data_IF_481554675763
#
_entry.id   IF_481554675763
#
_cell.length_a   1.000
_cell.length_b   1.000
_cell.length_c   1.000
_cell.angle_alpha   90.00
_cell.angle_beta   90.00
_cell.angle_gamma   90.00
#
_symmetry.space_group_name_H-M   'P 1'
#
loop_
_entity.id
_entity.type
_entity.pdbx_description
1 polymer ?
#
# COMPACT_ATOMS: atom_id res chain seq x y z
N UNK A 1 -22.22 -3.57 -9.21
CA UNK A 1 -21.30 -3.17 -10.37
C UNK A 1 -19.96 -3.90 -10.31
N UNK A 2 -19.70 -3.96 -8.87
CA UNK A 2 -18.42 -4.62 -8.66
C UNK A 2 -18.12 -6.29 -8.91
N UNK A 3 -19.25 -6.70 -8.51
CA UNK A 3 -19.46 -8.43 -8.45
C UNK A 3 -19.70 -8.82 -9.99
N UNK A 4 -20.64 -7.72 -10.52
CA UNK A 4 -20.63 -8.07 -12.20
C UNK A 4 -19.63 -7.89 -12.80
N UNK A 5 -18.95 -6.50 -12.04
CA UNK A 5 -17.19 -6.74 -13.36
C UNK A 5 -16.36 -7.71 -13.27
N UNK A 6 -16.14 -8.68 -11.68
CA UNK A 6 -15.51 -9.63 -12.14
C UNK A 6 -15.75 -10.35 -12.19
N UNK A 7 -17.31 -10.77 -12.09
CA UNK A 7 -18.04 -12.26 -12.78
C UNK A 7 -17.92 -11.90 -14.46
N UNK A 8 -17.24 -10.69 -15.17
CA UNK A 8 -17.23 -10.72 -16.43
C UNK A 8 -16.17 -11.03 -17.25
N UNK A 9 -15.09 -11.45 -16.25
CA UNK A 9 -13.61 -11.53 -16.75
C UNK A 9 -13.56 -12.71 -16.35
N UNK A 10 -14.04 -13.94 -16.06
CA UNK A 10 -13.28 -15.55 -16.05
C UNK A 10 -11.64 -15.38 -15.31
N UNK A 11 -11.38 -14.66 -13.71
CA UNK A 11 -10.53 -14.48 -13.36
C UNK A 11 -9.96 -15.76 -12.94
N UNK A 12 -8.51 -16.26 -13.42
CA UNK A 12 -7.94 -17.57 -12.77
C UNK A 12 -7.82 -17.36 -11.39
N UNK A 13 -8.31 -19.10 -10.98
CA UNK A 13 -8.32 -19.31 -9.77
C UNK A 13 -6.87 -18.85 -8.70
N UNK A 14 -6.49 -18.08 -7.89
CA UNK A 14 -5.58 -18.07 -7.29
C UNK A 14 -4.71 -16.98 -7.77
N UNK A 15 -5.27 -16.15 -8.36
CA UNK A 15 -4.38 -14.86 -9.28
C UNK A 15 -4.50 -13.87 -8.08
N UNK A 16 -2.97 -13.13 -8.14
CA UNK A 16 -2.82 -12.31 -6.89
C UNK A 16 -2.78 -12.96 -5.29
N UNK A 17 -2.24 -14.48 -5.58
CA UNK A 17 -2.21 -14.84 -3.91
C UNK A 17 -0.56 -14.75 -3.45
N UNK A 18 -0.07 -13.92 -2.59
CA UNK A 18 0.73 -13.76 -2.27
C UNK A 18 0.78 -14.00 -0.88
N UNK A 19 1.69 -14.48 -0.54
CA UNK A 19 2.19 -14.59 1.21
C UNK A 19 2.86 -14.12 1.89
N UNK A 20 2.42 -12.86 2.15
CA UNK A 20 3.23 -11.85 2.28
C UNK A 20 2.63 -10.89 4.13
N UNK A 21 3.76 -10.79 5.12
CA UNK A 21 3.25 -9.73 6.00
C UNK A 21 2.36 -8.96 5.71
N UNK A 22 1.28 -8.67 6.61
CA UNK A 22 -0.12 -7.43 6.82
C UNK A 22 0.67 -6.19 7.70
N UNK A 23 1.04 -5.27 6.71
CA UNK A 23 0.86 -3.96 7.54
C UNK A 23 -0.51 -3.19 7.50
N UNK A 24 -1.19 -2.99 9.04
CA UNK A 24 -2.40 -2.00 8.91
C UNK A 24 -2.20 -1.02 10.41
N UNK A 25 -2.37 -0.05 10.50
CA UNK A 25 -2.95 0.44 12.25
C UNK A 25 -4.24 0.36 12.03
N UNK A 26 -4.70 0.36 13.65
CA UNK A 26 -5.71 0.97 14.03
C UNK A 26 -7.02 1.90 13.14
N UNK A 27 -7.98 1.85 12.08
CA UNK A 27 -8.67 2.35 11.37
C UNK A 27 -9.03 3.97 12.61
N UNK A 28 -8.90 3.85 13.71
CA UNK A 28 -9.42 5.08 14.16
C UNK A 28 -8.20 5.85 14.50
N UNK A 29 -7.26 5.81 15.01
CA UNK A 29 -6.40 6.49 15.61
C UNK A 29 -5.09 6.21 14.90
N UNK A 30 -4.63 5.13 14.17
CA UNK A 30 -3.46 5.28 13.50
C UNK A 30 -2.32 4.86 14.68
N UNK A 31 -2.58 3.60 14.70
CA UNK A 31 -1.76 2.68 15.94
C UNK A 31 -0.72 2.19 15.68
N UNK A 32 0.33 2.45 16.18
CA UNK A 32 1.75 2.11 15.81
C UNK A 32 2.23 0.99 16.30
N UNK A 33 1.66 -0.44 16.99
CA UNK A 33 1.98 -0.88 17.29
C UNK A 33 2.83 -1.92 16.94
N UNK A 34 2.75 -2.08 15.30
CA UNK A 34 2.93 -2.46 14.33
C UNK A 34 4.28 -2.04 13.59
N UNK A 35 4.77 -0.91 13.43
CA UNK A 35 5.47 0.13 13.13
C UNK A 35 6.44 0.21 14.24
N UNK A 36 7.64 -0.46 13.98
CA UNK A 36 8.70 -0.31 15.18
C UNK A 36 10.16 -0.25 13.95
N UNK A 37 10.20 1.02 14.60
CA UNK A 37 11.80 1.56 13.37
C UNK A 37 12.69 0.71 13.55
N UNK A 38 13.29 0.23 14.40
CA UNK A 38 14.21 -0.78 14.74
C UNK A 38 13.85 -1.98 14.05
N UNK A 39 12.45 -2.41 13.55
CA UNK A 39 12.67 -3.33 13.04
C UNK A 39 11.97 -2.81 11.10
N UNK A 40 11.94 -1.61 10.95
CA UNK A 40 12.19 -1.00 9.56
C UNK A 40 13.89 -0.84 8.82
N UNK A 41 13.59 -1.10 7.69
CA UNK A 41 14.43 -0.60 6.53
C UNK A 41 14.09 -0.65 5.36
N UNK A 42 15.41 0.07 4.69
CA UNK A 42 15.15 0.15 3.23
C UNK A 42 16.36 -0.29 2.58
N UNK A 43 16.22 -1.23 1.14
CA UNK A 43 16.65 -1.37 0.32
C UNK A 43 16.66 -0.66 -0.83
N UNK A 44 18.08 -0.67 -1.56
CA UNK A 44 18.35 -0.78 -2.91
C UNK A 44 17.51 -1.32 -4.30
N UNK A 45 16.61 -0.51 -4.61
CA UNK A 45 15.63 -1.95 -5.94
C UNK A 45 16.73 -2.65 -6.56
N UNK A 46 18.20 -2.36 -6.86
CA UNK A 46 19.06 -2.97 -7.27
C UNK A 46 19.49 -4.08 -6.63
N UNK A 47 19.45 -4.13 -5.52
CA UNK A 47 19.52 -4.83 -4.40
C UNK A 47 18.24 -5.81 -3.82
N UNK A 48 17.34 -5.33 -4.52
CA UNK A 48 16.08 -6.06 -4.34
C UNK A 48 15.56 -7.55 -5.47
N UNK A 49 15.69 -7.06 -6.91
CA UNK A 49 15.53 -7.83 -7.80
C UNK A 49 16.60 -8.19 -8.35
N UNK A 50 16.29 -9.43 -8.96
CA UNK A 50 16.73 -10.29 -9.71
C UNK A 50 17.80 -9.82 -10.85
N UNK A 51 17.36 -9.01 -11.44
CA UNK A 51 17.77 -8.10 -12.77
C UNK A 51 18.16 -7.02 -11.76
N UNK A 52 19.28 -6.84 -11.99
CA UNK A 52 19.87 -5.15 -11.60
C UNK A 52 19.59 -3.89 -12.63
N UNK A 53 19.32 -4.11 -13.74
CA UNK A 53 19.13 -3.18 -14.36
C UNK A 53 17.86 -2.63 -14.58
N UNK A 54 16.74 -3.46 -14.08
CA UNK A 54 15.53 -3.35 -13.82
C UNK A 54 15.35 -2.32 -12.47
N UNK A 55 16.38 -2.58 -11.44
CA UNK A 55 16.35 -1.80 -10.14
C UNK A 55 17.31 -0.15 -10.31
N UNK A 56 17.86 -0.39 -11.10
CA UNK A 56 18.57 1.08 -11.60
C UNK A 56 17.40 2.13 -12.11
N UNK A 57 16.40 1.55 -12.50
CA UNK A 57 15.56 2.17 -13.56
C UNK A 57 14.64 3.01 -12.24
N UNK A 58 14.62 1.81 -11.22
CA UNK A 58 13.62 2.44 -9.92
C UNK A 58 14.06 3.69 -9.09
N UNK A 59 12.97 4.95 -8.87
CA UNK A 59 13.03 6.12 -8.36
C UNK A 59 12.84 5.76 -6.90
N UNK A 60 12.41 4.75 -6.42
CA UNK A 60 12.17 4.49 -4.72
C UNK A 60 13.12 3.55 -4.18
N UNK A 61 12.96 3.31 -2.92
CA UNK A 61 13.20 2.37 -2.19
C UNK A 61 12.64 1.72 -1.99
N UNK A 62 12.87 0.12 -1.72
CA UNK A 62 11.82 -0.91 -0.99
C UNK A 62 11.94 -1.27 0.70
N UNK A 63 10.63 -0.85 0.82
CA UNK A 63 10.87 -0.76 2.47
C UNK A 63 10.53 -1.92 2.95
N UNK A 64 10.95 -2.58 3.95
CA UNK A 64 11.11 -3.80 4.54
C UNK A 64 10.53 -3.77 5.89
N UNK A 65 9.93 -4.76 6.57
CA UNK A 65 9.71 -4.88 8.06
C UNK A 65 10.41 -5.86 8.24
N UNK A 66 11.13 -6.39 9.61
CA UNK A 66 11.68 -7.63 9.61
C UNK A 66 12.89 -8.05 8.33
N UNK A 67 12.64 -7.32 7.85
CA UNK A 67 13.81 -8.04 5.82
C UNK A 67 12.84 -8.05 5.14
N UNK A 68 11.65 -8.16 5.45
CA UNK A 68 10.28 -8.94 4.60
C UNK A 68 9.70 -7.59 4.17
N UNK A 69 9.08 -7.37 2.74
CA UNK A 69 7.74 -7.15 1.94
C UNK A 69 6.50 -6.69 2.91
N UNK A 70 6.26 -5.57 2.69
CA UNK A 70 4.78 -6.04 3.54
C UNK A 70 3.45 -5.42 2.56
N UNK A 71 2.15 -6.47 2.71
CA UNK A 71 1.29 -6.20 2.06
C UNK A 71 0.40 -4.98 2.87
N UNK A 72 0.08 -3.59 2.41
CA UNK A 72 -1.08 -2.74 3.09
C UNK A 72 -2.36 -2.17 2.50
N UNK A 73 -3.37 -1.86 3.27
CA UNK A 73 -4.35 -1.52 2.16
C UNK A 73 -5.68 -1.86 3.14
N UNK A 74 -6.77 -2.09 2.01
CA UNK A 74 -7.82 -2.47 3.02
C UNK A 74 -8.01 -4.10 2.94
N UNK A 75 -7.03 -4.66 2.07
CA UNK A 75 -7.35 -6.20 2.74
C UNK A 75 -6.23 -6.51 3.88
N UNK A 76 -5.71 -5.91 4.19
CA UNK A 76 -4.81 -5.87 4.96
C UNK A 76 -5.35 -5.69 6.64
N UNK A 77 -6.07 -4.14 6.40
CA UNK A 77 -6.94 -3.55 7.42
C UNK A 77 -8.31 -4.87 7.98
N UNK A 78 -8.63 -5.07 7.03
CA UNK A 78 -9.72 -5.72 6.76
C UNK A 78 -9.96 -7.47 7.74
N UNK A 79 -8.75 -8.62 7.07
CA UNK A 79 -7.80 -9.33 8.09
C UNK A 79 -7.70 -9.26 8.81
N UNK A 80 -6.87 -7.88 9.69
CA UNK A 80 -6.63 -7.98 10.80
C UNK A 80 -8.09 -7.38 11.96
N UNK A 81 -8.48 -6.56 11.55
CA UNK A 81 -9.48 -6.08 12.11
C UNK A 81 -10.80 -6.65 12.34
N UNK A 82 -11.70 -7.21 11.07
CA UNK A 82 -12.92 -7.76 10.66
C UNK A 82 -12.46 -8.88 10.14
N UNK A 83 -11.68 -9.76 10.57
CA UNK A 83 -11.45 -11.65 10.48
C UNK A 83 -11.79 -11.58 8.85
N UNK A 84 -11.36 -11.14 8.00
CA UNK A 84 -11.70 -11.40 6.17
C UNK A 84 -10.01 -12.30 6.66
N UNK A 85 -10.34 -13.38 5.38
CA UNK A 85 -9.24 -14.37 5.39
C UNK A 85 -8.92 -14.64 3.43
N UNK A 86 -10.01 -14.10 2.31
CA UNK A 86 -10.21 -14.27 1.31
C UNK A 86 -8.27 -13.66 0.95
N UNK A 87 -7.77 -14.10 -0.01
CA UNK A 87 -6.03 -13.76 -0.57
C UNK A 87 -6.53 -14.20 -2.25
N UNK A 88 -5.97 -12.84 -2.89
CA UNK A 88 -5.73 -12.53 -4.54
C UNK A 88 -6.57 -11.20 -4.93
N UNK A 89 -6.82 -11.22 -6.25
CA UNK A 89 -7.09 -10.22 -7.11
C UNK A 89 -8.65 -9.99 -6.68
N UNK A 90 -9.54 -10.78 -6.58
CA UNK A 90 -11.15 -10.69 -6.35
C UNK A 90 -10.73 -10.48 -5.07
N UNK A 91 -10.56 -10.48 -3.75
CA UNK A 91 -9.72 -10.26 -1.98
C UNK A 91 -9.77 -9.09 -1.77
N UNK A 92 -9.28 -8.36 -2.81
CA UNK A 92 -8.57 -7.28 -2.92
C UNK A 92 -9.88 -6.28 -3.10
N UNK A 93 -10.56 -6.33 -4.02
CA UNK A 93 -11.65 -5.77 -4.29
C UNK A 93 -13.26 -5.84 -3.26
N UNK A 94 -13.08 -6.82 -2.72
CA UNK A 94 -14.05 -7.10 -2.05
C UNK A 94 -13.72 -6.84 -0.57
N UNK A 95 -12.65 -6.88 -0.12
CA UNK A 95 -11.95 -5.96 1.10
C UNK A 95 -12.00 -4.14 0.87
N UNK A 96 -12.17 -3.99 -0.27
CA UNK A 96 -12.43 -2.65 -0.56
C UNK A 96 -13.58 -2.38 -0.18
N UNK A 97 -14.67 -3.16 -0.80
CA UNK A 97 -15.88 -2.69 -0.87
C UNK A 97 -16.91 -2.80 0.56
N UNK A 98 -16.28 -3.94 1.30
CA UNK A 98 -16.82 -4.19 2.87
C UNK A 98 -15.92 -3.01 3.76
N UNK A 99 -14.74 -2.69 3.71
CA UNK A 99 -13.94 -1.38 4.41
C UNK A 99 -14.95 -0.16 4.19
N UNK A 100 -15.50 -0.08 2.83
CA UNK A 100 -16.14 1.32 2.79
C UNK A 100 -17.73 1.06 3.28
N UNK A 101 -18.10 0.31 3.49
CA UNK A 101 -19.00 0.06 4.00
C UNK A 101 -18.71 0.57 6.07
N UNK A 102 -17.64 -0.09 6.43
CA UNK A 102 -17.59 -0.13 7.62
C UNK A 102 -17.40 1.02 7.90
N UNK A 103 -16.38 2.08 7.17
CA UNK A 103 -16.32 3.29 7.16
C UNK A 103 -16.99 4.33 7.16
N UNK A 104 -18.36 3.67 6.56
CA UNK A 104 -19.34 4.63 5.98
C UNK A 104 -20.39 4.54 7.96
N UNK A 105 -20.36 3.52 8.02
CA UNK A 105 -21.06 2.98 9.43
C UNK A 105 -20.52 4.20 10.51
N UNK A 106 -18.83 3.84 10.89
CA UNK A 106 -18.07 4.34 11.50
C UNK A 106 -18.47 6.00 11.33
N UNK A 107 -18.04 6.87 10.63
CA UNK A 107 -18.42 7.94 10.13
C UNK A 107 -19.50 8.21 10.47
N UNK A 108 -21.12 7.62 10.85
CA UNK A 108 -22.11 8.24 11.24
C UNK A 108 -21.78 8.32 12.59
N UNK A 109 -21.39 6.92 13.13
CA UNK A 109 -21.00 6.75 14.54
C UNK A 109 -19.93 8.05 15.18
N UNK A 110 -19.12 8.45 14.49
CA UNK A 110 -18.46 9.58 14.67
C UNK A 110 -18.91 10.87 14.74
N UNK A 111 -19.53 11.02 13.72
CA UNK A 111 -20.70 12.48 13.73
C UNK A 111 -21.50 12.84 14.93
N UNK A 112 -22.33 11.39 15.62
CA UNK A 112 -23.28 11.87 16.36
C UNK A 112 -22.22 11.62 17.67
N UNK A 113 -21.04 11.54 17.91
CA UNK A 113 -19.81 11.65 19.06
C UNK A 113 -19.37 12.88 19.48
N UNK A 114 -19.00 13.69 18.22
CA UNK A 114 -18.57 14.96 17.70
C UNK A 114 -18.80 16.00 19.04
N UNK A 115 -18.20 16.70 19.56
CA UNK A 115 -17.99 18.18 20.30
C UNK A 115 -17.93 18.97 19.65
N UNK A 116 -19.09 19.52 19.12
CA UNK A 116 -18.87 20.98 18.26
C UNK A 116 -18.11 22.31 19.34
N UNK A 117 -18.91 22.18 20.15
CA UNK A 117 -17.69 22.98 20.90
C UNK A 117 -16.41 22.77 21.69
N UNK A 118 -15.83 22.06 21.27
CA UNK A 118 -13.87 21.30 21.57
C UNK A 118 -13.43 22.06 20.60
N UNK A 119 -12.24 22.67 20.70
CA UNK A 119 -11.08 23.01 20.01
C UNK A 119 -10.88 22.00 18.83
N UNK A 120 -10.81 22.77 17.67
CA UNK A 120 -10.64 21.72 16.19
C UNK A 120 -8.83 21.44 15.92
N UNK A 121 -8.57 22.35 17.05
CA UNK A 121 -6.77 21.85 16.68
C UNK A 121 -6.69 22.05 18.65
N UNK A 122 -5.39 21.25 18.26
CA UNK A 122 -4.37 20.88 19.38
C UNK A 122 -3.28 21.95 19.32
N UNK A 123 -2.83 22.67 20.47
CA UNK A 123 -1.83 23.26 20.43
C UNK A 123 -0.22 22.47 20.69
N UNK A 124 0.46 22.85 19.73
CA UNK A 124 1.68 21.65 19.73
C UNK A 124 3.24 23.05 19.83
N UNK A 125 4.01 22.48 20.31
CA UNK A 125 5.14 23.06 20.31
C UNK A 125 5.86 22.85 18.90
N UNK A 126 6.54 23.73 18.02
CA UNK A 126 6.76 23.72 16.83
C UNK A 126 8.08 23.76 16.64
N UNK A 127 8.91 24.05 17.49
CA UNK A 127 10.52 24.43 17.49
C UNK A 127 11.37 23.11 17.50
N UNK A 128 10.37 22.30 17.97
CA UNK A 128 11.24 20.81 17.99
C UNK A 128 12.08 20.21 19.25
N UNK A 129 12.52 18.96 19.38
CA UNK A 129 13.25 18.20 20.22
C UNK A 129 14.57 18.22 19.95
N UNK A 130 14.58 17.75 18.73
CA UNK A 130 15.73 17.17 17.94
C UNK A 130 15.52 15.75 17.89
N UNK A 131 14.36 15.26 17.96
CA UNK A 131 14.47 13.58 18.23
C UNK A 131 14.02 13.39 17.33
N UNK A 132 13.69 12.15 16.57
CA UNK A 132 12.97 11.37 15.51
C UNK A 132 11.45 11.55 15.89
N UNK A 133 10.33 12.19 15.16
CA UNK A 133 8.85 11.47 15.44
C UNK A 133 8.75 10.94 14.65
N UNK A 134 7.59 9.86 14.77
CA UNK A 134 7.18 9.32 13.61
C UNK A 134 5.49 9.79 13.56
N UNK A 135 4.69 9.40 12.59
CA UNK A 135 3.60 9.84 12.59
C UNK A 135 3.09 8.41 11.42
N UNK A 136 1.58 7.87 12.04
CA UNK A 136 1.37 6.49 10.70
C UNK A 136 0.15 7.23 10.58
N UNK A 137 -0.70 7.07 9.67
CA UNK A 137 -1.83 6.90 9.44
C UNK A 137 -2.23 6.67 8.04
N UNK A 138 -4.05 6.02 8.37
CA UNK A 138 -4.57 5.08 7.38
C UNK A 138 -4.39 5.98 6.02
N UNK A 139 -4.23 5.40 4.93
CA UNK A 139 -5.04 6.41 3.50
C UNK A 139 -6.44 5.09 2.98
N UNK A 140 -6.51 5.53 1.87
CA UNK A 140 -7.66 4.34 1.27
C UNK A 140 -6.52 3.61 0.63
N UNK A 141 -5.62 3.48 0.26
CA UNK A 141 -4.36 2.94 -0.34
C UNK A 141 -3.49 1.73 0.91
N UNK A 142 -4.07 2.17 2.02
CA UNK A 142 -3.02 1.29 2.73
C UNK A 142 -2.68 2.35 4.01
N UNK A 143 -1.07 1.95 4.93
CA UNK A 143 -0.11 2.42 6.00
C UNK A 143 0.34 4.27 5.18
N UNK A 144 0.19 5.02 5.31
CA UNK A 144 1.47 6.45 5.17
C UNK A 144 1.84 6.12 6.51
N UNK A 145 3.65 6.19 6.50
CA UNK A 145 4.45 6.31 7.46
C UNK A 145 5.63 7.87 7.02
N UNK A 146 5.19 8.58 8.10
CA UNK A 146 5.87 9.72 8.03
C UNK A 146 7.44 9.85 8.97
N UNK A 147 8.69 10.45 8.65
CA UNK A 147 9.25 10.13 10.35
C UNK A 147 10.17 11.91 9.74
N UNK A 148 10.44 12.65 10.70
CA UNK A 148 10.88 13.80 11.19
C UNK A 148 11.29 13.84 11.65
N UNK A 149 12.69 14.71 11.89
CA UNK A 149 13.27 15.55 12.86
C UNK A 149 13.21 16.82 12.97
N UNK A 150 12.64 17.65 13.78
CA UNK A 150 12.22 19.09 13.71
C UNK A 150 13.04 19.55 15.21
N UNK A 151 14.48 20.72 14.83
CA UNK A 151 14.80 21.40 16.26
C UNK A 151 15.01 22.74 15.42
N UNK A 152 14.89 23.74 16.55
CA UNK A 152 14.80 24.62 16.20
C UNK A 152 14.05 25.47 15.32
N UNK A 153 12.61 24.94 15.05
CA UNK A 153 11.36 25.27 14.16
C UNK A 153 12.01 24.80 12.73
N UNK A 154 12.95 23.98 12.86
CA UNK A 154 13.64 23.99 11.16
C UNK A 154 13.39 22.15 10.79
N UNK A 155 12.93 22.00 9.49
CA UNK A 155 13.12 19.97 9.38
C UNK A 155 14.58 19.88 9.21
N UNK A 156 15.15 18.88 9.88
CA UNK A 156 16.57 18.62 9.44
C UNK A 156 16.46 17.10 8.75
N UNK A 157 15.59 16.71 9.25
CA UNK A 157 15.29 15.37 8.55
C UNK A 157 13.64 15.02 8.47
N UNK A 158 13.24 14.66 7.05
CA UNK A 158 12.23 14.08 6.47
C UNK A 158 11.95 12.96 5.99
N UNK A 159 11.46 12.03 5.56
CA UNK A 159 11.01 10.86 4.75
C UNK A 159 9.60 10.41 5.33
N UNK A 160 9.00 9.92 4.47
CA UNK A 160 7.94 9.36 4.08
C UNK A 160 7.55 8.03 3.27
N UNK A 161 7.11 7.63 3.57
CA UNK A 161 6.60 5.73 2.93
C UNK A 161 5.09 6.01 2.55
N UNK A 162 4.96 6.03 0.96
CA UNK A 162 2.99 5.81 1.03
C UNK A 162 2.63 4.33 1.05
N UNK A 163 1.39 3.94 0.79
CA UNK A 163 0.94 3.14 0.63
C UNK A 163 1.49 2.12 -0.85
N UNK A 164 1.38 3.30 -1.58
CA UNK A 164 1.93 2.18 -3.10
C UNK A 164 3.38 1.39 -2.72
N UNK A 165 4.09 2.43 -2.33
CA UNK A 165 5.53 2.00 -2.15
C UNK A 165 5.66 0.76 -1.62
N UNK A 166 4.74 0.43 -0.45
CA UNK A 166 4.77 -0.77 0.34
C UNK A 166 4.89 -2.11 -0.60
N UNK A 167 3.59 -1.85 -1.54
CA UNK A 167 2.66 -2.72 -2.26
C UNK A 167 3.26 -3.25 -3.59
N UNK A 168 4.14 -2.33 -4.27
CA UNK A 168 4.33 -2.41 -5.74
C UNK A 168 6.10 -3.67 -5.55
N UNK A 169 6.43 -3.94 -4.32
CA UNK A 169 7.29 -5.38 -4.46
C UNK A 169 6.08 -6.48 -4.30
N UNK A 170 5.36 -6.30 -3.74
CA UNK A 170 4.31 -7.46 -3.82
C UNK A 170 3.61 -8.14 -5.35
N UNK A 171 3.53 -6.91 -6.05
CA UNK A 171 2.71 -6.81 -7.12
C UNK A 171 3.13 -7.92 -8.01
N UNK A 172 4.44 -8.24 -8.40
CA UNK A 172 5.45 -8.75 -9.38
C UNK A 172 4.97 -10.61 -9.08
N UNK A 173 5.63 -10.72 -7.37
CA UNK A 173 5.14 -11.74 -7.36
C UNK A 173 3.64 -12.63 -7.33
N UNK A 174 2.88 -11.62 -7.21
CA UNK A 174 1.08 -12.04 -7.18
C UNK A 174 0.31 -12.17 -9.01
N UNK A 175 1.62 -11.74 -9.57
CA UNK A 175 1.33 -12.09 -11.38
C UNK A 175 2.03 -13.35 -11.71
N UNK A 176 2.80 -13.79 -11.21
CA UNK A 176 3.81 -15.40 -11.42
C UNK A 176 3.25 -16.45 -11.09
N UNK A 177 3.47 -16.87 -12.62
CA UNK A 177 2.70 -18.26 -12.89
C UNK A 177 1.65 -18.23 -13.43
N UNK A 178 0.91 -16.72 -13.99
CA UNK A 178 -0.03 -16.63 -15.03
C UNK A 178 0.05 -16.00 -16.11
N UNK A 179 -1.05 -15.65 -17.10
CA UNK A 179 -0.84 -15.40 -18.33
C UNK A 179 -0.58 -14.05 -18.43
N UNK A 180 0.24 -13.28 -19.05
CA UNK A 180 0.68 -11.78 -18.96
C UNK A 180 -0.55 -10.88 -18.96
N UNK A 181 -1.79 -11.32 -19.90
CA UNK A 181 -2.36 -10.30 -19.97
C UNK A 181 -3.80 -10.01 -18.63
N UNK A 182 -3.30 -10.77 -17.23
CA UNK A 182 -3.83 -10.57 -16.16
C UNK A 182 -3.34 -9.80 -15.20
N UNK A 183 -2.05 -9.45 -15.73
CA UNK A 183 -0.94 -8.53 -15.03
C UNK A 183 -1.34 -7.34 -14.70
N UNK A 184 -2.30 -6.35 -15.39
CA UNK A 184 -3.35 -5.79 -15.31
C UNK A 184 -4.23 -5.42 -14.48
N UNK A 185 -4.63 -6.44 -13.96
CA UNK A 185 -6.02 -6.57 -12.99
C UNK A 185 -5.14 -6.79 -11.34
N UNK A 186 -4.18 -7.68 -11.63
CA UNK A 186 -3.31 -7.70 -10.21
C UNK A 186 -3.04 -6.23 -10.17
N UNK A 187 -2.21 -5.44 -10.69
CA UNK A 187 -2.14 -4.05 -10.55
C UNK A 187 -2.89 -2.74 -10.00
N UNK A 188 -4.22 -3.40 -10.49
CA UNK A 188 -5.68 -2.58 -10.94
C UNK A 188 -5.85 -3.13 -8.85
N UNK A 189 -6.06 -4.65 -8.80
CA UNK A 189 -6.47 -4.87 -7.55
C UNK A 189 -5.75 -4.21 -6.33
N UNK A 190 -4.59 -3.74 -6.72
CA UNK A 190 -3.65 -3.36 -5.43
C UNK A 190 -3.90 -1.77 -5.40
N UNK A 191 -4.95 -0.84 -6.17
CA UNK A 191 -5.33 0.34 -6.06
C UNK A 191 -4.11 1.78 -6.37
N UNK A 192 -2.74 1.43 -6.63
CA UNK A 192 -2.03 2.25 -7.00
C UNK A 192 -2.57 3.66 -7.29
N UNK A 193 -1.29 4.51 -6.47
CA UNK A 193 -2.09 5.83 -6.44
C UNK A 193 -2.40 6.78 -8.18
N UNK A 194 -3.39 7.56 -7.83
CA UNK A 194 -3.34 8.16 -9.39
C UNK A 194 -2.63 9.21 -10.24
N UNK A 195 -1.85 9.42 -9.00
CA UNK A 195 -0.04 9.69 -10.31
C UNK A 195 0.29 8.61 -10.74
N UNK A 196 -0.01 7.49 -10.06
CA UNK A 196 1.01 6.85 -10.74
C UNK A 196 0.69 6.28 -12.72
N UNK A 197 0.89 6.31 -13.27
CA UNK A 197 0.81 5.93 -14.29
C UNK A 197 1.46 4.51 -15.04
N UNK A 198 0.54 2.92 -14.75
CA UNK A 198 1.38 1.56 -15.14
C UNK A 198 1.85 2.11 -16.15
N UNK A 199 3.00 1.23 -16.64
CA UNK A 199 3.07 0.85 -18.48
C UNK A 199 3.97 -0.26 -18.02
N UNK A 200 2.96 -1.48 -18.89
CA UNK A 200 3.27 -2.96 -18.72
C UNK A 200 3.66 -3.03 -20.29
N UNK A 201 5.02 -3.37 -20.30
CA UNK A 201 5.37 -4.01 -22.08
C UNK A 201 5.54 -5.39 -21.33
N UNK A 202 5.30 -6.34 -21.95
CA UNK A 202 5.41 -8.05 -22.50
C UNK A 202 6.72 -7.64 -23.05
N UNK A 203 7.46 -8.37 -22.88
CA UNK A 203 8.96 -8.98 -23.65
C UNK A 203 9.08 -10.06 -23.74
N UNK A 204 9.29 -10.77 -25.11
CA UNK A 204 10.03 -12.12 -25.08
C UNK A 204 10.96 -12.48 -24.01
N UNK A 205 11.15 -13.22 -23.07
CA UNK A 205 11.90 -14.09 -22.15
C UNK A 205 13.67 -14.05 -22.87
N UNK A 206 13.36 -15.08 -24.00
CA UNK A 206 15.03 -15.25 -25.28
C UNK A 206 15.56 -13.64 -25.99
N UNK A 207 14.31 -13.47 -26.38
CA UNK A 207 15.13 -12.14 -27.24
C UNK A 207 14.88 -11.08 -26.82
N UNK A 208 14.60 -10.66 -25.36
CA UNK A 208 14.57 -9.31 -24.94
C UNK A 208 13.32 -8.19 -26.02
N UNK A 209 12.83 -9.03 -26.92
CA UNK A 209 11.71 -7.77 -27.78
C UNK A 209 10.32 -8.09 -27.07
N UNK A 210 9.97 -6.62 -27.65
CA UNK A 210 8.81 -5.88 -26.88
C UNK A 210 7.32 -6.32 -27.75
N UNK A 211 6.55 -7.30 -26.98
CA UNK A 211 5.25 -8.26 -27.54
C UNK A 211 4.23 -7.50 -27.23
N UNK A 212 4.18 -6.83 -26.28
CA UNK A 212 3.19 -5.60 -26.22
C UNK A 212 3.57 -4.72 -25.21
N UNK A 213 2.81 -3.38 -25.67
CA UNK A 213 3.17 -1.69 -24.92
C UNK A 213 1.95 -1.45 -24.11
N UNK A 214 1.48 -1.37 -23.33
CA UNK A 214 0.18 -1.13 -22.89
C UNK A 214 0.59 -0.01 -21.98
N UNK A 215 -0.43 0.96 -21.75
CA UNK A 215 -0.70 1.73 -20.50
C UNK A 215 -1.69 1.51 -19.64
N UNK A 216 -1.36 1.23 -18.74
CA UNK A 216 -2.83 0.87 -17.67
C UNK A 216 -2.96 1.70 -17.02
N UNK A 217 -3.89 2.41 -17.37
CA UNK A 217 -4.64 3.63 -16.52
C UNK A 217 -5.67 2.89 -15.06
N UNK A 218 -5.38 3.17 -14.50
CA UNK A 218 -5.89 3.00 -13.29
C UNK A 218 -7.35 3.99 -12.55
#
# INVERSE_FOLDING_TARGET
LMKSFIAARELPEGLGVVDVPLLASSPSYGNLDEFDYDNFSEVLPEAWYDDPEIGKKACTTIPLINGKNVETGPRARMEKFNGFKDKGVVAQHVARAEEMLNNYNLTIDLLEQIDTSAPARADYDDRGTGKLGIGVIEGPRGTNVHMATVKDSKIQFYSAIVPTTWNIPTMGPATEGFHHEFGADVIRAYDPCLSCATHVMVVDDEDKSILKNDMVRI
#
